data_IF_038409188150
#
_entry.id   IF_038409188150
#
_cell.length_a   1.000
_cell.length_b   1.000
_cell.length_c   1.000
_cell.angle_alpha   90.00
_cell.angle_beta   90.00
_cell.angle_gamma   90.00
#
_symmetry.space_group_name_H-M   'P 1'
#
loop_
_entity.id
_entity.type
_entity.pdbx_description
1 polymer ?
#
# COMPACT_ATOMS: atom_id res chain seq x y z
N UNK A 1 19.18 5.26 -36.85
CA UNK A 1 17.66 4.90 -36.95
C UNK A 1 17.27 5.86 -36.22
N UNK A 2 16.34 7.03 -36.55
CA UNK A 2 16.23 8.10 -35.70
C UNK A 2 14.95 8.24 -34.82
N UNK A 3 15.12 8.26 -33.54
CA UNK A 3 13.76 8.40 -32.55
C UNK A 3 13.19 9.33 -33.26
N UNK A 4 11.74 8.77 -33.81
CA UNK A 4 10.18 9.78 -33.81
C UNK A 4 9.49 10.52 -32.67
N UNK A 5 10.19 11.44 -32.50
CA UNK A 5 9.73 12.05 -30.62
C UNK A 5 7.68 12.63 -31.74
N UNK A 6 6.58 11.77 -31.85
CA UNK A 6 5.65 12.62 -32.36
C UNK A 6 5.51 13.25 -31.01
N UNK A 7 5.00 14.32 -31.01
CA UNK A 7 4.61 15.43 -30.70
C UNK A 7 2.90 15.49 -31.07
N UNK A 8 1.98 14.41 -30.28
CA UNK A 8 0.75 14.68 -30.89
C UNK A 8 -0.49 15.28 -29.26
N UNK A 9 0.04 16.68 -29.85
CA UNK A 9 -1.59 17.51 -29.06
C UNK A 9 -2.90 16.96 -29.40
N UNK A 10 -3.14 16.10 -28.63
CA UNK A 10 -5.15 16.06 -28.11
C UNK A 10 -5.21 16.53 -27.33
N UNK A 11 -6.30 17.76 -27.75
CA UNK A 11 -7.10 17.71 -26.83
C UNK A 11 -8.48 16.69 -27.15
N UNK A 12 -8.42 16.22 -25.85
CA UNK A 12 -9.58 14.70 -25.69
C UNK A 12 -10.27 15.30 -24.28
N UNK A 13 -11.09 16.14 -24.18
CA UNK A 13 -12.99 16.23 -23.66
C UNK A 13 -13.26 14.62 -23.32
N UNK A 14 -12.45 13.83 -22.63
CA UNK A 14 -13.24 12.11 -22.13
C UNK A 14 -12.16 11.77 -21.63
N UNK A 15 -12.36 10.71 -21.05
CA UNK A 15 -11.96 9.81 -20.00
C UNK A 15 -11.28 8.64 -20.97
N UNK A 16 -9.84 8.88 -20.84
CA UNK A 16 -8.54 8.06 -21.41
C UNK A 16 -8.89 7.02 -21.54
N UNK A 17 -8.90 6.69 -20.02
CA UNK A 17 -9.25 5.29 -19.91
C UNK A 17 -9.76 4.24 -20.72
N UNK A 18 -11.48 4.68 -21.77
CA UNK A 18 -11.79 4.17 -22.81
C UNK A 18 -11.05 3.61 -23.81
N UNK A 19 -9.90 4.21 -24.32
CA UNK A 19 -8.99 4.17 -25.45
C UNK A 19 -7.81 3.80 -25.46
N UNK A 20 -7.31 3.53 -24.31
CA UNK A 20 -5.70 2.82 -23.79
C UNK A 20 -6.11 2.21 -22.16
N UNK A 21 -6.51 1.22 -22.87
CA UNK A 21 -6.81 0.32 -21.51
C UNK A 21 -5.80 -0.67 -20.88
N UNK A 22 -4.70 -0.28 -21.39
CA UNK A 22 -3.38 -1.14 -20.83
C UNK A 22 -2.15 -0.33 -21.11
N UNK A 23 -2.49 1.23 -20.67
CA UNK A 23 -1.53 1.74 -19.59
C UNK A 23 -1.07 1.82 -18.41
N UNK A 24 0.37 1.50 -17.82
CA UNK A 24 0.91 1.02 -17.01
C UNK A 24 0.84 2.59 -16.00
N UNK A 25 0.21 2.00 -15.00
CA UNK A 25 -0.19 2.90 -13.97
C UNK A 25 0.95 3.56 -13.19
N UNK A 26 1.82 4.82 -13.28
CA UNK A 26 3.01 5.35 -12.48
C UNK A 26 2.40 6.36 -11.81
N UNK A 27 2.68 5.95 -9.84
CA UNK A 27 2.54 6.76 -8.76
C UNK A 27 3.71 6.69 -8.31
N UNK A 28 3.89 8.42 -7.72
CA UNK A 28 4.75 8.70 -7.09
C UNK A 28 4.11 9.25 -5.59
N UNK A 29 4.90 8.12 -4.95
CA UNK A 29 4.58 9.00 -3.02
C UNK A 29 6.03 9.45 -2.55
N UNK A 30 5.34 9.53 -1.33
CA UNK A 30 6.35 10.24 -0.70
C UNK A 30 7.70 9.51 -0.53
N UNK A 31 7.66 8.36 -0.49
CA UNK A 31 8.84 7.21 -0.36
C UNK A 31 9.02 6.05 -1.11
N UNK A 32 8.48 6.21 -1.95
CA UNK A 32 8.86 5.18 -3.63
C UNK A 32 8.06 5.74 -4.80
N UNK A 33 8.66 5.34 -6.18
CA UNK A 33 8.23 5.37 -7.35
C UNK A 33 7.71 4.01 -7.05
N UNK A 34 6.44 3.98 -8.05
CA UNK A 34 5.30 2.75 -7.78
C UNK A 34 5.13 2.57 -9.67
N UNK A 35 5.60 1.41 -10.05
CA UNK A 35 4.69 1.06 -11.49
C UNK A 35 3.92 0.07 -11.70
N UNK A 36 2.45 0.39 -11.47
CA UNK A 36 1.73 -1.26 -11.80
C UNK A 36 1.49 -1.77 -13.40
N UNK A 37 1.77 -2.80 -13.43
CA UNK A 37 1.75 -3.57 -14.48
C UNK A 37 0.23 -4.45 -14.81
N UNK A 38 -0.90 -4.24 -15.64
CA UNK A 38 -2.19 -4.55 -15.48
C UNK A 38 -2.16 -5.77 -16.03
N UNK A 39 -1.11 -6.22 -17.29
CA UNK A 39 -1.33 -6.98 -18.20
C UNK A 39 -0.60 -8.53 -17.02
N UNK A 40 -0.03 -8.60 -16.37
CA UNK A 40 0.80 -9.49 -15.90
C UNK A 40 0.09 -9.73 -14.08
N UNK A 41 -0.90 -8.29 -13.36
CA UNK A 41 -1.33 -8.02 -12.09
C UNK A 41 0.33 -8.26 -11.37
N UNK A 42 1.52 -7.04 -11.68
CA UNK A 42 2.43 -7.38 -11.09
C UNK A 42 2.67 -5.63 -10.67
N UNK A 43 3.41 -5.41 -9.55
CA UNK A 43 3.32 -3.99 -8.89
C UNK A 43 5.36 -4.16 -8.81
N UNK A 44 5.32 -3.13 -9.81
CA UNK A 44 7.12 -2.57 -9.28
C UNK A 44 7.48 -1.57 -8.24
N UNK A 45 7.85 -1.45 -7.09
CA UNK A 45 8.24 -0.55 -6.39
C UNK A 45 9.61 -0.36 -6.41
N UNK A 46 10.39 1.14 -6.48
CA UNK A 46 11.65 1.78 -6.47
C UNK A 46 11.33 2.37 -5.14
N UNK A 47 11.71 2.05 -3.83
CA UNK A 47 12.17 2.79 -2.71
C UNK A 47 12.95 3.87 -3.03
N UNK A 48 12.81 5.34 -2.79
CA UNK A 48 13.85 6.39 -2.75
C UNK A 48 14.18 7.20 -1.92
N UNK A 49 13.65 7.17 -0.75
CA UNK A 49 13.61 7.89 0.38
C UNK A 49 13.64 6.70 1.62
N UNK A 50 13.94 7.55 2.85
CA UNK A 50 14.61 6.79 4.28
C UNK A 50 15.02 4.88 4.22
N UNK A 51 15.79 5.27 3.13
CA UNK A 51 17.04 4.00 2.98
C UNK A 51 18.00 3.52 4.35
N UNK A 52 18.04 4.57 4.86
CA UNK A 52 18.62 4.95 5.71
C UNK A 52 18.18 4.08 7.15
N UNK A 53 16.57 4.51 7.13
CA UNK A 53 16.01 3.22 7.97
C UNK A 53 15.57 1.61 7.66
N UNK A 54 16.21 1.06 6.83
CA UNK A 54 15.97 -0.07 6.31
C UNK A 54 14.69 -0.55 5.86
N UNK A 55 14.51 0.67 5.61
CA UNK A 55 12.33 0.23 5.08
C UNK A 55 12.07 -0.72 3.99
N UNK A 56 12.86 -0.99 3.42
CA UNK A 56 12.99 -2.16 2.21
C UNK A 56 12.84 -3.47 2.97
N UNK A 57 13.95 -3.48 3.58
CA UNK A 57 14.07 -4.99 4.47
C UNK A 57 13.25 -5.31 4.83
N UNK A 58 12.87 -4.05 5.96
CA UNK A 58 11.57 -4.04 6.56
C UNK A 58 10.25 -4.56 6.27
N UNK A 59 9.90 -3.86 4.81
CA UNK A 59 8.97 -4.61 3.72
C UNK A 59 9.18 -5.83 3.40
N UNK A 60 10.35 -6.14 3.14
CA UNK A 60 10.44 -7.86 2.57
C UNK A 60 10.38 -8.35 3.96
N UNK A 61 10.89 -8.63 5.28
CA UNK A 61 10.69 -9.21 5.99
C UNK A 61 9.32 -9.46 6.67
N UNK A 62 8.32 -8.14 6.87
CA UNK A 62 7.08 -8.78 7.06
C UNK A 62 6.13 -9.21 6.15
N UNK A 63 6.03 -9.05 5.27
CA UNK A 63 5.84 -9.51 3.68
C UNK A 63 6.12 -10.98 3.82
N UNK A 64 6.76 -11.54 3.87
CA UNK A 64 8.14 -13.03 4.03
C UNK A 64 6.51 -13.56 5.10
N UNK A 65 6.83 -12.84 6.31
CA UNK A 65 5.85 -13.51 7.62
C UNK A 65 4.25 -13.50 7.17
N UNK A 66 4.23 -13.03 5.75
CA UNK A 66 2.54 -12.59 5.47
C UNK A 66 2.70 -13.27 4.33
N UNK A 67 3.13 -14.51 3.86
CA UNK A 67 3.24 -14.97 2.54
C UNK A 67 2.43 -16.28 2.03
N UNK A 68 1.36 -16.18 3.49
CA UNK A 68 0.55 -17.05 3.51
C UNK A 68 -0.67 -16.64 3.69
N UNK A 69 -0.74 -15.13 3.92
CA UNK A 69 -1.70 -14.15 4.49
C UNK A 69 -2.41 -14.01 2.50
N UNK A 70 -3.62 -13.62 2.93
CA UNK A 70 -4.78 -13.44 1.24
C UNK A 70 -5.36 -12.23 1.08
N UNK A 71 -4.91 -11.04 2.68
CA UNK A 71 -4.66 -9.59 2.74
C UNK A 71 -3.55 -8.85 2.22
N UNK A 72 -2.21 -9.71 2.35
CA UNK A 72 -1.49 -8.84 1.43
C UNK A 72 -1.04 -9.21 0.03
N UNK A 73 -0.54 -8.05 -0.45
CA UNK A 73 0.50 -8.76 -1.42
C UNK A 73 1.79 -9.56 -1.06
N UNK A 74 1.93 -10.78 -2.34
CA UNK A 74 3.14 -11.63 -2.17
C UNK A 74 4.59 -10.82 -3.09
N UNK A 75 5.47 -11.05 -2.24
CA UNK A 75 7.08 -10.49 -3.16
C UNK A 75 7.15 -11.80 -4.01
N UNK A 76 7.21 -11.33 -5.79
CA UNK A 76 7.73 -11.71 -7.11
C UNK A 76 9.03 -11.82 -7.08
N UNK A 77 10.11 -10.68 -6.61
CA UNK A 77 11.64 -10.50 -6.51
C UNK A 77 11.70 -9.80 -5.50
N UNK A 78 13.18 -8.99 -5.65
CA UNK A 78 13.40 -8.14 -4.93
C UNK A 78 14.97 -7.74 -5.34
N UNK A 79 15.40 -6.45 -5.45
CA UNK A 79 16.64 -6.08 -5.77
C UNK A 79 16.88 -4.86 -5.14
N UNK A 80 17.95 -4.74 -4.20
CA UNK A 80 18.56 -3.68 -3.29
C UNK A 80 17.18 -2.78 -3.39
N UNK A 81 16.83 -1.63 -3.88
CA UNK A 81 15.85 -0.77 -3.00
C UNK A 81 14.50 -0.98 -3.77
N UNK A 82 14.45 -1.84 -4.47
CA UNK A 82 13.45 -2.78 -5.53
C UNK A 82 12.81 -3.79 -5.44
N UNK A 83 11.04 -3.90 -5.36
CA UNK A 83 10.82 -4.83 -4.68
C UNK A 83 9.42 -5.14 -6.15
N UNK A 84 9.73 -5.98 -6.51
CA UNK A 84 8.22 -6.85 -7.31
C UNK A 84 7.34 -7.30 -6.30
N UNK A 85 6.09 -6.81 -6.49
CA UNK A 85 4.68 -7.27 -5.89
C UNK A 85 3.83 -8.29 -6.46
N UNK A 86 3.34 -8.30 -6.26
CA UNK A 86 1.86 -9.06 -6.64
C UNK A 86 0.80 -8.00 -6.67
N UNK A 87 0.15 -7.79 -7.65
CA UNK A 87 -1.03 -6.71 -7.54
C UNK A 87 -2.12 -6.75 -6.59
N UNK A 88 -2.45 -5.40 -5.86
CA UNK A 88 -3.86 -5.92 -4.54
C UNK A 88 -4.43 -4.62 -4.72
N UNK A 89 -4.92 -4.99 -5.94
CA UNK A 89 -6.17 -4.35 -6.46
C UNK A 89 -5.90 -2.91 -6.15
N UNK A 90 -7.26 -1.87 -6.33
CA UNK A 90 -7.61 -0.68 -6.78
C UNK A 90 -7.80 -0.28 -5.18
N UNK A 91 -7.75 1.32 -4.99
CA UNK A 91 -7.98 2.09 -3.99
C UNK A 91 -8.73 1.59 -3.08
N UNK A 92 -9.42 1.59 -2.03
CA UNK A 92 -10.82 1.35 -1.22
C UNK A 92 -11.49 2.77 -1.03
N UNK A 93 -12.40 2.60 -1.20
CA UNK A 93 -13.82 3.67 -1.44
C UNK A 93 -14.93 3.51 -0.88
N UNK A 94 -15.91 4.12 -0.39
CA UNK A 94 -17.02 3.80 0.00
C UNK A 94 -18.07 3.52 -0.73
N UNK A 95 -17.60 3.13 -2.65
CA UNK A 95 -18.29 2.61 -3.62
C UNK A 95 -17.90 1.02 -4.02
N UNK A 96 -16.92 1.06 -3.55
CA UNK A 96 -16.01 -0.67 -3.48
C UNK A 96 -15.76 -1.37 -2.47
N UNK A 97 -16.37 -0.79 -0.97
CA UNK A 97 -16.28 -1.16 0.05
C UNK A 97 -17.04 -2.60 0.61
N UNK A 98 -16.57 -3.92 0.91
CA UNK A 98 -17.34 -5.05 0.88
C UNK A 98 -18.56 -5.10 2.51
N UNK A 99 -19.50 -5.75 1.92
CA UNK A 99 -20.71 -5.62 2.75
C UNK A 99 -19.91 -6.27 4.27
N UNK A 100 -18.79 -7.04 4.13
CA UNK A 100 -18.58 -7.72 5.50
C UNK A 100 -16.96 -7.29 5.78
N UNK A 101 -16.85 -6.23 5.03
CA UNK A 101 -15.59 -5.06 5.86
C UNK A 101 -14.99 -5.61 7.01
N UNK A 102 -15.82 -5.04 8.05
CA UNK A 102 -15.72 -5.93 9.49
C UNK A 102 -14.86 -6.71 9.66
N UNK A 103 -15.55 -7.69 9.37
CA UNK A 103 -15.03 -8.98 9.27
C UNK A 103 -13.46 -9.36 8.58
N UNK A 104 -12.93 -8.63 7.17
CA UNK A 104 -11.93 -8.79 6.86
C UNK A 104 -11.21 -8.15 8.13
N UNK A 105 -11.21 -6.53 8.22
CA UNK A 105 -10.65 -5.92 9.12
C UNK A 105 -10.17 -6.60 10.33
N UNK A 106 -11.04 -7.44 11.10
CA UNK A 106 -10.62 -7.91 12.01
C UNK A 106 -9.81 -9.42 11.57
N UNK A 107 -9.74 -10.08 10.85
CA UNK A 107 -9.18 -11.06 10.65
C UNK A 107 -7.32 -10.53 9.87
N UNK A 108 -7.51 -9.20 9.36
CA UNK A 108 -6.34 -8.27 9.44
C UNK A 108 -5.64 -8.30 10.62
N UNK A 109 -6.24 -7.86 11.44
CA UNK A 109 -5.88 -7.28 13.17
C UNK A 109 -5.21 -8.45 13.49
N UNK A 110 -6.35 -9.39 13.46
CA UNK A 110 -5.81 -10.84 14.36
C UNK A 110 -4.36 -11.40 13.73
N UNK A 111 -4.38 -11.64 12.38
CA UNK A 111 -2.77 -12.16 11.97
C UNK A 111 -1.97 -11.21 11.87
N UNK A 112 -2.35 -9.81 12.25
CA UNK A 112 -1.07 -9.02 12.74
C UNK A 112 -0.38 -8.85 13.88
N UNK A 113 -1.67 -9.34 14.87
CA UNK A 113 -1.10 -9.94 16.36
C UNK A 113 -0.60 -11.02 16.50
N UNK A 114 -0.99 -12.38 15.56
CA UNK A 114 -0.80 -13.46 15.31
C UNK A 114 0.62 -13.27 15.23
N UNK A 115 1.09 -12.77 14.19
CA UNK A 115 2.49 -12.50 14.11
C UNK A 115 3.58 -11.67 14.38
N UNK A 116 3.32 -11.14 16.01
CA UNK A 116 3.38 -10.23 16.32
C UNK A 116 4.17 -8.90 15.75
N UNK A 117 3.44 -8.15 14.57
CA UNK A 117 3.65 -7.39 13.40
C UNK A 117 2.82 -6.21 13.94
N UNK A 118 3.33 -4.72 14.54
CA UNK A 118 2.33 -3.78 14.47
C UNK A 118 2.69 -2.73 13.19
N UNK A 119 1.67 -2.36 12.39
CA UNK A 119 1.79 -1.37 10.79
C UNK A 119 2.68 -0.41 10.56
N UNK A 120 2.06 0.14 11.94
CA UNK A 120 2.53 1.37 13.02
C UNK A 120 2.14 3.25 11.43
N UNK A 121 2.09 2.16 10.07
CA UNK A 121 1.45 3.63 9.23
C UNK A 121 0.19 3.24 8.51
N UNK A 122 -0.89 2.54 9.00
CA UNK A 122 -2.34 2.32 8.36
C UNK A 122 -2.68 3.61 8.06
N UNK A 123 -2.90 3.93 6.84
CA UNK A 123 -3.95 5.07 6.32
C UNK A 123 -5.03 4.81 5.56
N UNK A 124 -5.63 5.72 4.97
CA UNK A 124 -6.82 4.91 3.88
C UNK A 124 -6.17 4.88 2.33
N UNK A 125 -4.70 4.88 1.80
CA UNK A 125 -4.00 5.20 1.01
C UNK A 125 -3.20 3.39 0.73
N UNK A 126 -3.75 3.19 2.39
CA UNK A 126 -2.59 1.68 2.17
C UNK A 126 -3.81 0.71 2.59
N UNK A 127 -5.35 0.96 1.77
CA UNK A 127 -6.12 0.04 1.99
C UNK A 127 -6.39 -0.27 0.66
N UNK A 128 -6.60 -1.12 -0.11
CA UNK A 128 -7.09 -1.24 -1.13
C UNK A 128 -8.27 -2.54 -1.30
N UNK A 129 -8.37 -2.89 -3.06
CA UNK A 129 -9.68 -3.81 -2.95
C UNK A 129 -9.53 -4.45 -4.05
N UNK A 130 -9.05 -6.18 -3.98
CA UNK A 130 -9.16 -7.18 -5.00
C UNK A 130 -9.53 -7.95 -4.74
N UNK A 131 -10.97 -8.72 -5.95
CA UNK A 131 -11.53 -10.00 -5.80
C UNK A 131 -12.20 -9.73 -4.09
N UNK A 132 -13.08 -8.69 -3.61
CA UNK A 132 -13.89 -8.80 -2.82
C UNK A 132 -13.01 -8.80 -1.28
N UNK A 133 -11.85 -8.71 -1.75
CA UNK A 133 -10.85 -8.55 -0.37
C UNK A 133 -9.97 -7.39 -0.29
N UNK A 134 -10.01 -6.97 1.15
CA UNK A 134 -9.20 -5.71 1.39
C UNK A 134 -8.03 -6.33 1.58
N UNK A 135 -7.49 -5.57 0.77
CA UNK A 135 -5.72 -5.67 0.87
C UNK A 135 -5.34 -4.76 1.57
N UNK A 136 -3.99 -5.08 2.62
CA UNK A 136 -3.39 -4.28 3.18
C UNK A 136 -2.00 -4.00 2.68
N UNK A 137 -1.40 -3.04 2.61
CA UNK A 137 -0.07 -2.65 1.55
C UNK A 137 1.06 -1.99 2.66
N UNK A 138 2.06 -1.92 2.05
CA UNK A 138 3.31 -0.33 2.62
C UNK A 138 3.44 -0.90 4.10
N UNK A 139 4.20 -2.20 4.39
CA UNK A 139 4.82 -2.54 5.95
C UNK A 139 6.35 -2.22 6.15
N UNK A 140 6.39 -0.55 5.28
CA UNK A 140 8.00 -0.52 5.39
C UNK A 140 8.25 -0.04 6.93
N UNK A 141 7.14 0.35 7.45
CA UNK A 141 7.27 1.30 9.12
C UNK A 141 7.10 0.26 9.87
N UNK A 142 6.73 -1.07 9.89
CA UNK A 142 6.21 -1.97 10.31
C UNK A 142 7.31 -2.47 11.83
N UNK A 143 6.99 -3.01 12.78
CA UNK A 143 7.46 -3.49 13.65
C UNK A 143 7.16 -4.68 14.42
N UNK A 144 8.11 -5.09 15.17
CA UNK A 144 7.46 -5.75 16.09
C UNK A 144 6.61 -5.06 17.41
N UNK A 145 5.07 -5.44 17.75
CA UNK A 145 4.17 -5.25 18.96
C UNK A 145 5.68 -4.74 19.88
N UNK A 146 4.99 -3.05 20.65
CA UNK A 146 5.61 -3.10 22.02
C UNK A 146 7.27 -2.95 21.13
N UNK A 147 7.95 -2.87 20.25
CA UNK A 147 9.52 -2.58 20.10
C UNK A 147 9.62 -1.42 20.56
N UNK A 148 10.91 -0.70 21.00
CA UNK A 148 11.23 0.38 21.36
C UNK A 148 11.73 0.80 19.79
N UNK A 149 11.01 2.07 19.34
CA UNK A 149 11.26 2.68 17.99
C UNK A 149 12.16 3.45 18.02
N UNK A 150 12.77 4.21 17.40
CA UNK A 150 13.74 5.65 17.30
C UNK A 150 13.15 6.71 17.80
N UNK A 151 13.64 7.58 18.31
CA UNK A 151 13.28 8.96 18.34
C UNK A 151 13.39 9.42 17.18
N UNK A 152 14.06 9.37 16.52
CA UNK A 152 14.39 9.86 15.34
C UNK A 152 13.46 9.51 14.13
N UNK A 153 12.30 8.79 14.46
CA UNK A 153 11.29 8.28 13.00
C UNK A 153 10.81 9.40 11.89
N UNK A 154 10.48 9.58 11.34
CA UNK A 154 9.68 10.72 10.47
C UNK A 154 8.61 11.11 11.45
N UNK A 155 7.92 12.30 11.56
CA UNK A 155 6.62 12.68 12.65
C UNK A 155 5.51 12.02 11.34
N UNK A 156 5.80 12.24 9.80
CA UNK A 156 4.53 11.59 8.91
C UNK A 156 4.35 10.30 9.62
N UNK A 157 5.08 9.25 10.14
CA UNK A 157 4.66 8.22 10.41
C UNK A 157 3.32 8.03 10.60
N UNK A 158 2.05 7.32 10.36
CA UNK A 158 0.98 7.62 10.51
C UNK A 158 -0.27 8.40 10.68
N UNK A 159 0.69 9.80 10.36
CA UNK A 159 -0.16 11.05 9.96
C UNK A 159 -1.10 11.49 10.94
N UNK A 160 -2.69 11.48 9.94
CA UNK A 160 -3.51 11.86 11.13
C UNK A 160 -4.38 10.95 11.66
N UNK A 161 -4.02 9.44 10.94
CA UNK A 161 -4.85 8.54 11.26
C UNK A 161 -4.48 7.90 12.72
N UNK A 162 -2.88 8.35 13.03
CA UNK A 162 -2.70 7.54 14.28
C UNK A 162 -3.12 7.94 15.49
N UNK A 163 -3.07 6.76 16.12
CA UNK A 163 -3.80 7.56 17.75
C UNK A 163 -2.60 8.71 18.76
N UNK A 164 -3.46 9.12 19.47
CA UNK A 164 -2.94 10.29 19.91
C UNK A 164 -1.92 9.54 21.55
N UNK A 165 -2.57 8.58 21.65
CA UNK A 165 -1.61 7.59 22.57
C UNK A 165 -0.39 6.52 22.11
N UNK A 166 -0.27 7.14 20.57
CA UNK A 166 1.03 6.46 20.33
C UNK A 166 0.72 5.55 18.96
N UNK A 167 1.11 4.05 18.32
CA UNK A 167 0.34 3.58 17.21
C UNK A 167 0.14 2.87 17.48
N UNK A 168 -1.36 2.35 17.31
CA UNK A 168 -2.58 1.11 17.27
C UNK A 168 -3.35 1.07 15.81
N UNK A 169 -2.66 0.16 15.19
CA UNK A 169 -3.13 -0.31 14.05
C UNK A 169 -4.72 -0.69 14.18
N UNK A 170 -5.37 -1.42 14.90
CA UNK A 170 -6.85 -1.35 15.17
C UNK A 170 -7.34 0.50 14.95
N UNK A 171 -6.66 1.43 16.29
CA UNK A 171 -7.16 2.39 15.63
C UNK A 171 -7.06 3.59 14.48
N UNK A 172 -5.98 2.85 13.87
CA UNK A 172 -5.86 3.52 12.44
C UNK A 172 -6.53 2.91 11.49
N UNK A 173 -6.91 1.96 11.33
CA UNK A 173 -7.25 0.66 9.80
C UNK A 173 -9.04 1.52 10.35
N UNK A 174 -9.43 1.33 11.70
CA UNK A 174 -10.88 1.66 11.59
C UNK A 174 -11.02 3.43 11.41
N UNK A 175 -10.27 4.15 11.72
CA UNK A 175 -10.06 5.58 11.55
C UNK A 175 -9.80 5.91 10.10
N UNK A 176 -9.25 4.79 8.95
CA UNK A 176 -9.03 5.16 7.77
C UNK A 176 -10.50 4.79 6.82
N UNK A 177 -10.88 3.90 7.96
CA UNK A 177 -12.88 3.25 7.12
C UNK A 177 -13.63 3.83 7.13
N UNK A 178 -13.44 4.72 8.47
CA UNK A 178 -14.59 5.92 8.54
C UNK A 178 -14.48 7.24 7.97
N UNK A 179 -13.13 7.15 7.60
CA UNK A 179 -12.54 8.04 6.43
C UNK A 179 -13.42 7.62 4.95
N UNK A 180 -12.94 6.96 4.95
CA UNK A 180 -13.48 6.22 3.35
C UNK A 180 -14.74 6.10 3.20
N UNK A 181 -15.23 5.75 4.38
CA UNK A 181 -17.14 6.05 4.17
C UNK A 181 -17.91 7.26 4.09
N UNK A 182 -17.25 8.13 4.82
CA UNK A 182 -17.64 9.43 5.26
C UNK A 182 -16.99 10.62 4.68
N UNK A 183 -15.80 10.73 4.23
CA UNK A 183 -14.65 11.64 4.16
C UNK A 183 -14.12 12.03 2.81
N UNK A 184 -14.81 11.80 1.91
CA UNK A 184 -15.32 12.89 0.19
C UNK A 184 -16.26 13.62 0.57
#
# INVERSE_FOLDING_TARGET
MQYLILNLKFWFIGNIKKYFPILNQYIRSTTSIITINHENDTVYKETVRYLEFRVVENEIYWLKKLSDFEHTPNIIDHNKNKITLSYAGEPLTSKNLPIDWEKQIEKILDKLNEINCSHNDIKPTDLLMLNNKIMLIDFQWASNVNQSLSTNLPKSIGGIYKSKNGFNDRYSIYKSIHFIQFGN
#
